data_IF_308987546622
#
_entry.id   IF_308987546622
#
_cell.length_a   1.000
_cell.length_b   1.000
_cell.length_c   1.000
_cell.angle_alpha   90.00
_cell.angle_beta   90.00
_cell.angle_gamma   90.00
#
_symmetry.space_group_name_H-M   'P 1'
#
loop_
_entity.id
_entity.type
_entity.pdbx_description
1 polymer ?
#
# COMPACT_ATOMS: atom_id res chain seq x y z
N UNK A 1 2.84 22.69 25.82
CA UNK A 1 2.84 21.70 26.69
C UNK A 1 2.68 20.49 24.85
N UNK A 2 3.63 19.57 24.71
CA UNK A 2 3.13 19.01 23.34
C UNK A 2 2.74 18.08 24.04
N UNK A 3 1.41 17.29 23.36
CA UNK A 3 0.83 16.22 23.31
C UNK A 3 1.76 15.22 22.47
N UNK A 4 2.29 14.12 22.72
CA UNK A 4 2.99 13.06 22.01
C UNK A 4 1.74 12.26 21.89
N UNK A 5 1.42 12.51 20.62
CA UNK A 5 0.41 11.58 19.77
C UNK A 5 0.72 10.33 20.11
N UNK A 6 0.54 9.21 20.76
CA UNK A 6 0.73 7.65 20.96
C UNK A 6 0.40 7.80 19.85
N UNK A 7 1.85 6.05 19.12
CA UNK A 7 1.63 5.67 18.11
C UNK A 7 0.89 4.37 18.40
N UNK A 8 0.36 4.52 16.94
CA UNK A 8 -1.14 3.25 17.28
C UNK A 8 -0.53 2.06 17.37
N UNK A 9 -1.80 1.16 17.75
CA UNK A 9 -1.05 0.42 18.52
C UNK A 9 -1.05 -0.68 16.98
N UNK A 10 -0.27 -1.09 16.53
CA UNK A 10 -0.04 -2.30 15.17
C UNK A 10 -0.77 -3.71 15.71
N UNK A 11 -1.36 -4.26 14.97
CA UNK A 11 -2.03 -5.82 15.17
C UNK A 11 -0.22 -6.87 15.16
N UNK A 12 0.03 -7.06 15.65
CA UNK A 12 1.24 -7.86 16.17
C UNK A 12 1.62 -8.85 17.15
N UNK A 13 0.76 -9.99 17.31
CA UNK A 13 1.57 -11.35 17.75
C UNK A 13 2.64 -11.54 17.88
N UNK A 14 3.68 -11.09 17.70
CA UNK A 14 5.44 -11.43 17.78
C UNK A 14 5.27 -13.01 18.55
N UNK A 15 6.20 -13.48 17.70
CA UNK A 15 6.55 -14.78 18.01
C UNK A 15 7.14 -14.68 19.40
N UNK A 16 7.78 -16.19 20.12
CA UNK A 16 7.85 -16.17 21.42
C UNK A 16 9.36 -15.69 21.71
N UNK A 17 10.58 -15.57 20.35
CA UNK A 17 11.83 -14.86 19.71
C UNK A 17 11.52 -13.80 20.15
N UNK A 18 10.59 -13.14 19.48
CA UNK A 18 11.01 -11.57 19.10
C UNK A 18 10.25 -10.83 20.48
N UNK A 19 9.44 -10.75 21.40
CA UNK A 19 8.93 -10.85 22.69
C UNK A 19 10.23 -10.92 23.20
N UNK A 20 10.93 -11.62 23.24
CA UNK A 20 12.80 -12.04 24.02
C UNK A 20 13.14 -10.87 23.30
N UNK A 21 13.71 -10.87 22.00
CA UNK A 21 14.54 -9.80 21.47
C UNK A 21 13.83 -8.25 21.71
N UNK A 22 12.72 -8.25 21.69
CA UNK A 22 12.29 -6.94 22.00
C UNK A 22 12.62 -6.30 23.37
N UNK A 23 12.58 -7.35 24.16
CA UNK A 23 13.03 -7.21 26.16
C UNK A 23 14.53 -6.59 25.79
N UNK A 24 15.15 -7.10 25.13
CA UNK A 24 16.75 -7.14 24.85
C UNK A 24 17.04 -5.49 24.36
N UNK A 25 16.11 -5.27 23.77
CA UNK A 25 15.72 -3.48 22.56
C UNK A 25 16.06 -2.63 23.33
N UNK A 26 15.56 -2.70 24.93
CA UNK A 26 15.66 -1.19 25.84
C UNK A 26 16.87 -0.80 25.95
N UNK A 27 18.22 -1.17 25.49
CA UNK A 27 19.27 -0.74 25.49
C UNK A 27 19.62 -0.47 23.85
N UNK A 28 19.75 0.86 24.21
CA UNK A 28 20.20 2.27 22.63
C UNK A 28 21.58 0.99 21.98
N UNK A 29 21.06 0.65 21.30
CA UNK A 29 21.87 -0.29 20.45
C UNK A 29 22.48 0.37 18.81
N UNK A 30 23.56 0.35 18.69
CA UNK A 30 23.88 1.22 17.13
C UNK A 30 23.40 0.15 15.95
N UNK A 31 23.09 0.86 15.43
CA UNK A 31 22.42 0.23 13.96
C UNK A 31 23.80 -1.11 13.82
N UNK A 32 23.16 -2.06 13.41
CA UNK A 32 24.02 -3.01 12.81
C UNK A 32 24.79 -2.60 11.90
N UNK A 33 26.09 -3.07 11.09
CA UNK A 33 26.81 -2.75 10.24
C UNK A 33 25.83 -3.57 8.55
N UNK A 34 25.89 -2.89 8.16
CA UNK A 34 25.12 -3.19 6.44
C UNK A 34 25.52 -4.52 6.41
N UNK A 35 26.99 -5.12 6.35
CA UNK A 35 27.14 -6.67 6.22
C UNK A 35 26.74 -7.47 6.90
N UNK A 36 26.41 -7.23 8.53
CA UNK A 36 25.47 -7.79 9.58
C UNK A 36 24.44 -7.99 9.58
N UNK A 37 23.71 -6.83 8.84
CA UNK A 37 22.60 -7.24 8.48
C UNK A 37 21.98 -8.19 6.86
N UNK A 38 22.77 -7.74 6.10
CA UNK A 38 23.26 -8.65 4.63
C UNK A 38 22.95 -10.28 4.95
N UNK A 39 23.68 -10.82 6.02
CA UNK A 39 24.28 -12.04 6.63
C UNK A 39 23.24 -12.60 7.29
N UNK A 40 22.30 -11.42 7.83
CA UNK A 40 21.41 -11.84 8.85
C UNK A 40 20.23 -12.28 7.41
N UNK A 41 19.88 -11.40 7.04
CA UNK A 41 18.93 -11.75 5.71
C UNK A 41 19.04 -12.89 4.89
N UNK A 42 20.54 -12.96 4.59
CA UNK A 42 21.18 -14.39 4.17
C UNK A 42 20.55 -15.63 5.11
N UNK A 43 20.99 -15.38 5.86
CA UNK A 43 20.83 -16.91 7.12
C UNK A 43 18.94 -16.96 7.39
N UNK A 44 18.67 -15.78 7.02
CA UNK A 44 16.76 -16.07 7.30
C UNK A 44 16.28 -16.90 6.30
N UNK A 45 16.75 -16.53 5.10
CA UNK A 45 16.73 -17.03 3.26
C UNK A 45 16.36 -18.89 3.62
N UNK A 46 17.52 -18.66 4.46
CA UNK A 46 18.13 -20.44 4.32
C UNK A 46 17.65 -21.01 5.15
N UNK A 47 16.62 -20.24 6.60
CA UNK A 47 15.82 -21.51 7.71
C UNK A 47 15.19 -22.22 6.66
N UNK A 48 14.52 -23.71 7.06
CA UNK A 48 13.10 -24.38 6.57
C UNK A 48 12.19 -23.92 7.27
N UNK A 49 11.25 -23.13 6.61
CA UNK A 49 10.50 -22.16 7.05
C UNK A 49 10.13 -21.00 6.67
N UNK A 50 10.03 -20.64 5.24
CA UNK A 50 10.40 -18.95 5.39
C UNK A 50 9.43 -18.19 5.27
N UNK A 51 8.64 -18.17 6.30
CA UNK A 51 7.54 -17.63 6.35
C UNK A 51 6.78 -17.48 8.42
N UNK A 52 6.55 -15.94 8.51
CA UNK A 52 6.03 -16.04 10.05
C UNK A 52 4.54 -16.00 9.59
N UNK A 53 3.64 -16.19 10.49
CA UNK A 53 2.24 -16.31 10.65
C UNK A 53 1.46 -15.32 11.67
N UNK A 54 1.13 -14.40 10.83
CA UNK A 54 0.57 -12.94 11.73
C UNK A 54 -0.91 -13.25 12.07
N UNK A 55 -2.02 -13.52 13.42
CA UNK A 55 -2.85 -13.55 13.26
C UNK A 55 -3.77 -12.07 13.80
N UNK A 56 -4.58 -11.97 12.57
CA UNK A 56 -5.65 -10.48 12.93
C UNK A 56 -6.68 -10.83 13.82
N UNK A 57 -7.13 -9.96 14.16
CA UNK A 57 -8.30 -9.61 15.74
C UNK A 57 -9.19 -10.26 14.61
N UNK A 58 -9.58 -10.26 13.58
CA UNK A 58 -10.80 -11.00 12.41
C UNK A 58 -10.27 -12.67 12.61
N UNK A 59 -9.30 -13.27 12.90
CA UNK A 59 -9.27 -14.81 12.81
C UNK A 59 -8.23 -14.47 11.69
N UNK A 60 -8.17 -14.00 10.61
CA UNK A 60 -7.40 -13.75 9.52
C UNK A 60 -5.87 -14.27 9.97
N UNK A 61 -4.88 -15.75 9.11
CA UNK A 61 -4.19 -16.16 9.27
C UNK A 61 -3.59 -15.38 7.82
N UNK A 62 -2.09 -14.53 8.11
CA UNK A 62 -1.86 -14.17 7.26
C UNK A 62 -0.22 -14.63 7.39
N UNK A 63 0.61 -15.47 6.26
CA UNK A 63 2.00 -15.92 6.24
C UNK A 63 2.85 -14.68 5.55
N UNK A 64 3.56 -14.08 6.40
CA UNK A 64 4.61 -13.11 5.91
C UNK A 64 5.84 -13.31 5.85
N UNK A 65 6.73 -13.61 4.51
CA UNK A 65 7.90 -13.67 4.24
C UNK A 65 9.14 -13.39 5.53
N UNK A 66 10.19 -14.09 5.59
CA UNK A 66 11.11 -13.65 6.82
C UNK A 66 11.48 -12.73 6.06
N UNK A 67 11.84 -12.02 5.30
CA UNK A 67 12.31 -10.60 5.02
C UNK A 67 11.65 -9.73 5.19
N UNK A 68 10.06 -9.66 5.04
CA UNK A 68 9.15 -8.61 5.18
C UNK A 68 8.44 -8.84 6.85
N UNK A 69 9.12 -9.81 7.70
CA UNK A 69 8.82 -9.84 9.20
C UNK A 69 8.83 -8.36 9.86
N UNK A 70 8.18 -7.42 8.99
CA UNK A 70 8.37 -5.74 9.68
C UNK A 70 6.81 -5.46 9.46
N UNK A 71 6.00 -6.59 8.46
CA UNK A 71 4.96 -5.95 7.55
C UNK A 71 3.64 -6.16 8.95
N UNK A 72 3.33 -4.62 8.81
CA UNK A 72 2.35 -4.57 9.89
C UNK A 72 0.82 -3.88 9.35
N UNK A 73 -0.41 -3.70 10.23
CA UNK A 73 -1.31 -3.25 9.99
C UNK A 73 -2.14 -2.53 10.60
N UNK A 74 -2.23 -1.78 9.92
CA UNK A 74 -2.88 -0.07 10.77
C UNK A 74 -4.27 -0.62 11.09
N UNK A 75 -4.80 -0.70 12.34
CA UNK A 75 -5.81 -1.10 13.31
C UNK A 75 -7.05 0.05 12.29
N UNK A 76 -7.33 0.96 11.85
CA UNK A 76 -8.54 2.03 11.71
C UNK A 76 -8.81 1.38 9.84
N UNK A 77 -7.18 1.05 9.36
CA UNK A 77 -7.35 1.12 7.96
C UNK A 77 -8.46 -0.85 8.12
N UNK A 78 -7.58 -1.76 8.68
CA UNK A 78 -8.00 -2.81 9.00
C UNK A 78 -9.62 -3.43 9.06
N UNK A 79 -10.33 -2.31 9.78
CA UNK A 79 -11.33 -2.39 10.25
C UNK A 79 -12.10 -1.63 8.99
N UNK A 80 -11.62 -0.55 8.39
CA UNK A 80 -12.72 -0.06 7.68
C UNK A 80 -12.79 -0.82 6.19
N UNK A 81 -11.68 -1.46 5.48
CA UNK A 81 -11.20 -1.95 4.70
C UNK A 81 -11.82 -3.62 4.44
N UNK A 82 -12.11 -4.21 5.52
CA UNK A 82 -12.72 -5.53 6.21
C UNK A 82 -14.04 -5.05 5.89
N UNK A 83 -14.80 -3.72 6.49
CA UNK A 83 -16.22 -3.12 6.34
C UNK A 83 -16.59 -3.36 4.88
N UNK A 84 -15.22 -2.97 4.25
CA UNK A 84 -15.83 -2.14 2.62
C UNK A 84 -15.72 -3.82 2.28
N UNK A 85 -14.77 -4.88 1.91
CA UNK A 85 -14.51 -6.11 1.42
C UNK A 85 -15.74 -7.13 1.54
N UNK A 86 -16.47 -7.07 0.17
CA UNK A 86 -17.68 -7.99 0.56
C UNK A 86 -17.07 -9.43 -0.30
N UNK A 87 -17.40 -10.71 0.36
CA UNK A 87 -17.34 -11.70 -0.62
C UNK A 87 -18.17 -11.53 -2.40
N UNK A 88 -16.72 -11.83 -3.55
CA UNK A 88 -17.07 -11.61 -4.33
C UNK A 88 -16.86 -9.99 -5.26
N UNK A 89 -15.98 -9.44 -4.40
CA UNK A 89 -15.59 -8.46 -4.31
C UNK A 89 -14.63 -8.50 -5.69
N UNK A 90 -14.66 -7.48 -6.31
CA UNK A 90 -13.46 -7.11 -6.92
C UNK A 90 -12.93 -5.86 -6.44
N UNK A 91 -11.48 -5.61 -6.35
CA UNK A 91 -10.85 -4.43 -5.71
C UNK A 91 -9.41 -4.60 -6.35
N UNK A 92 -9.17 -3.58 -6.54
CA UNK A 92 -8.16 -2.82 -6.93
C UNK A 92 -7.21 -2.05 -5.52
N UNK A 93 -5.90 -2.78 -5.64
CA UNK A 93 -5.00 -2.38 -4.94
C UNK A 93 -4.13 -1.72 -5.46
N UNK A 94 -4.18 0.10 -5.16
CA UNK A 94 -3.56 0.43 -6.21
C UNK A 94 -1.84 1.06 -4.97
N UNK A 95 -0.97 0.55 -5.47
CA UNK A 95 -0.12 1.06 -4.59
C UNK A 95 0.32 -0.47 -3.70
N UNK A 96 0.26 -1.76 -4.31
CA UNK A 96 0.00 -2.93 -3.44
C UNK A 96 1.40 -3.48 -2.69
N UNK A 97 2.52 -2.29 -3.07
CA UNK A 97 3.83 -2.94 -2.16
C UNK A 97 4.38 -4.56 -2.36
N UNK A 98 4.46 -5.17 -1.38
CA UNK A 98 4.93 -6.55 -1.33
C UNK A 98 3.34 -7.03 -0.70
N UNK A 99 2.54 -6.06 -0.75
CA UNK A 99 1.10 -7.44 -0.52
C UNK A 99 0.32 -7.47 0.99
N UNK A 100 0.64 -6.62 1.70
CA UNK A 100 0.27 -6.65 2.44
C UNK A 100 -1.30 -6.94 3.03
N UNK A 101 -1.74 -5.79 2.30
CA UNK A 101 -3.04 -5.59 2.18
C UNK A 101 -4.01 -6.52 1.07
N UNK A 102 -2.88 -6.27 -0.02
CA UNK A 102 -3.74 -7.36 -1.04
C UNK A 102 -3.99 -8.76 -0.52
N UNK A 103 -3.30 -9.89 0.44
CA UNK A 103 -3.49 -10.59 0.69
C UNK A 103 -4.86 -11.13 1.54
N UNK A 104 -4.71 -9.67 2.21
CA UNK A 104 -5.94 -9.67 3.25
C UNK A 104 -7.73 -9.18 2.41
N UNK A 105 -7.27 -8.44 0.91
CA UNK A 105 -8.31 -8.47 0.31
C UNK A 105 -8.63 -9.61 -0.65
N UNK A 106 -8.07 -10.03 -1.10
CA UNK A 106 -8.09 -11.81 -0.99
C UNK A 106 -8.77 -12.76 -0.56
N UNK A 107 -8.57 -12.66 0.65
CA UNK A 107 -9.18 -13.84 2.01
C UNK A 107 -10.16 -13.18 2.21
N UNK A 108 -11.00 -11.79 1.99
CA UNK A 108 -11.93 -11.33 2.18
C UNK A 108 -12.77 -11.41 0.79
N UNK A 109 -12.49 -11.31 0.21
CA UNK A 109 -13.35 -11.28 -1.36
C UNK A 109 -13.72 -12.78 -1.74
N UNK A 110 -13.13 -13.63 -1.22
CA UNK A 110 -12.76 -14.88 -1.33
C UNK A 110 -13.11 -15.41 -2.69
N UNK A 111 -13.54 -17.00 -2.94
CA UNK A 111 -13.23 -17.39 -4.00
C UNK A 111 -13.61 -16.66 -5.35
N UNK A 112 -15.29 -16.14 -5.19
CA UNK A 112 -15.98 -15.66 -6.45
C UNK A 112 -15.04 -14.59 -6.36
N UNK A 113 -14.52 -13.80 -5.34
CA UNK A 113 -13.84 -12.72 -5.79
C UNK A 113 -12.36 -11.96 -6.52
N UNK A 114 -12.14 -11.08 -6.82
CA UNK A 114 -10.90 -10.78 -7.53
C UNK A 114 -9.89 -9.28 -6.72
N UNK A 115 -8.56 -9.71 -6.78
CA UNK A 115 -7.45 -8.17 -6.05
C UNK A 115 -7.07 -8.15 -7.50
N UNK A 116 -7.15 -6.99 -7.99
CA UNK A 116 -5.91 -6.24 -8.69
C UNK A 116 -5.32 -5.56 -8.19
N UNK A 117 -4.09 -6.00 -8.27
CA UNK A 117 -2.70 -5.42 -7.58
C UNK A 117 -2.04 -4.57 -8.02
N UNK A 118 -1.56 -3.24 -8.38
CA UNK A 118 -0.46 -2.21 -9.11
C UNK A 118 0.19 -2.08 -8.46
N UNK A 119 1.66 -2.63 -8.55
CA UNK A 119 2.90 -2.46 -8.18
C UNK A 119 4.19 -1.95 -9.52
N UNK A 120 4.91 -0.97 -9.42
CA UNK A 120 5.57 -0.82 -10.52
C UNK A 120 6.82 -1.39 -10.40
N UNK A 121 7.24 -1.39 -8.81
CA UNK A 121 8.65 -1.99 -8.86
C UNK A 121 9.14 -3.34 -8.69
N UNK A 122 10.03 -3.56 -9.79
CA UNK A 122 10.37 -4.95 -9.99
C UNK A 122 10.68 -6.14 -8.90
N UNK A 123 11.43 -5.16 -7.52
CA UNK A 123 11.82 -5.93 -6.87
C UNK A 123 11.12 -5.95 -5.74
N UNK A 124 9.76 -5.20 -5.28
CA UNK A 124 8.79 -5.30 -4.47
C UNK A 124 7.69 -6.33 -5.10
N UNK A 125 7.94 -6.40 -6.34
CA UNK A 125 6.58 -7.09 -7.27
C UNK A 125 7.53 -8.70 -7.11
N UNK A 126 8.82 -9.13 -6.43
CA UNK A 126 8.90 -10.15 -6.21
C UNK A 126 8.49 -10.55 -4.80
N UNK A 127 8.19 -9.86 -3.83
CA UNK A 127 7.65 -9.89 -2.58
C UNK A 127 6.50 -10.02 -2.43
N UNK A 128 5.33 -9.37 -3.41
CA UNK A 128 4.18 -9.31 -3.27
C UNK A 128 3.77 -10.87 -4.42
N UNK A 129 4.33 -11.43 -4.82
CA UNK A 129 4.18 -12.73 -6.06
C UNK A 129 4.38 -13.88 -4.81
N UNK A 130 5.81 -13.37 -4.01
CA UNK A 130 6.01 -14.60 -2.43
C UNK A 130 4.87 -14.68 -1.81
N UNK A 131 4.11 -13.61 -1.29
CA UNK A 131 3.39 -13.17 -0.82
C UNK A 131 1.93 -13.96 -0.84
N UNK A 132 1.73 -13.87 -2.45
CA UNK A 132 -0.11 -14.05 -3.14
C UNK A 132 0.35 -16.18 -2.89
N UNK A 133 1.54 -16.15 -3.14
CA UNK A 133 1.69 -17.82 -3.61
C UNK A 133 1.78 -18.62 -1.90
N UNK A 134 2.02 -17.78 -0.65
CA UNK A 134 2.47 -18.91 -0.23
C UNK A 134 1.25 -18.36 1.35
N UNK A 135 0.72 -17.46 1.01
CA UNK A 135 -1.36 -17.50 1.27
C UNK A 135 -2.01 -18.16 0.42
N UNK A 136 -1.38 -18.60 -0.39
CA UNK A 136 -2.57 -19.62 -1.53
C UNK A 136 -3.66 -19.04 -1.99
N UNK A 137 -3.53 -17.67 -2.71
CA UNK A 137 -3.99 -16.75 -2.96
C UNK A 137 -4.35 -16.23 -5.04
N UNK A 138 -3.35 -16.86 -5.10
CA UNK A 138 -2.96 -16.80 -6.92
C UNK A 138 -3.47 -16.98 -7.78
N UNK A 139 -4.85 -17.55 -7.65
CA UNK A 139 -5.95 -17.47 -8.57
C UNK A 139 -7.04 -16.87 -8.49
N UNK A 140 -6.93 -15.72 -7.77
CA UNK A 140 -7.55 -14.32 -7.70
C UNK A 140 -6.93 -13.29 -7.34
N UNK A 141 -5.64 -13.42 -7.13
CA UNK A 141 -4.76 -12.00 -7.34
C UNK A 141 -4.43 -12.02 -8.85
N UNK A 142 -4.32 -10.96 -9.08
CA UNK A 142 -3.89 -10.49 -10.75
C UNK A 142 -2.49 -9.38 -10.48
N UNK A 143 -1.08 -9.10 -10.67
CA UNK A 143 -0.66 -8.70 -10.34
C UNK A 143 -0.08 -7.89 -11.81
N UNK A 144 -0.49 -6.35 -11.91
CA UNK A 144 -0.09 -5.70 -12.90
C UNK A 144 1.58 -4.77 -12.22
N UNK A 145 2.08 -4.96 -12.89
CA UNK A 145 3.32 -4.61 -13.04
C UNK A 145 3.48 -3.20 -13.98
N UNK A 146 2.70 -2.27 -13.31
CA UNK A 146 2.40 -0.39 -13.97
C UNK A 146 2.18 0.18 -12.34
N UNK A 147 2.51 1.66 -12.64
CA UNK A 147 2.50 2.50 -11.66
C UNK A 147 1.04 3.27 -12.26
N UNK A 148 0.15 3.35 -11.45
CA UNK A 148 -1.10 4.28 -11.90
C UNK A 148 -1.07 5.56 -11.87
N UNK A 149 -1.25 6.21 -13.08
CA UNK A 149 -0.85 7.31 -13.30
C UNK A 149 -2.37 7.81 -13.54
N UNK A 150 -2.36 9.66 -14.41
CA UNK A 150 -3.26 9.90 -15.24
C UNK A 150 -3.56 9.53 -16.42
N UNK A 151 -2.18 8.40 -17.36
CA UNK A 151 -2.44 8.01 -18.56
C UNK A 151 -1.85 6.51 -18.72
N UNK A 152 -1.23 6.56 -19.92
CA UNK A 152 -0.96 4.97 -20.45
C UNK A 152 0.34 5.65 -20.84
N UNK A 153 1.51 5.20 -20.52
CA UNK A 153 3.13 5.52 -20.84
C UNK A 153 4.41 4.89 -20.25
N UNK A 154 4.91 5.77 -19.78
CA UNK A 154 6.34 5.04 -18.85
C UNK A 154 6.83 6.71 -17.97
N UNK A 155 7.19 6.81 -16.82
CA UNK A 155 7.56 6.75 -15.89
C UNK A 155 8.68 7.03 -15.10
N UNK A 156 9.67 7.35 -14.69
CA UNK A 156 10.67 7.70 -13.95
C UNK A 156 9.96 7.35 -12.47
N UNK A 157 10.96 6.38 -11.91
CA UNK A 157 10.36 5.63 -10.68
C UNK A 157 11.65 5.51 -9.29
N UNK A 158 11.73 6.08 -8.66
CA UNK A 158 12.67 5.99 -7.46
C UNK A 158 12.46 4.41 -6.51
N UNK A 159 13.33 3.31 -6.82
CA UNK A 159 13.95 2.20 -6.06
C UNK A 159 14.41 2.48 -4.91
N UNK A 160 15.10 4.02 -4.72
CA UNK A 160 16.37 3.58 -3.31
C UNK A 160 15.65 4.48 -2.67
N UNK A 161 14.75 5.21 -2.33
CA UNK A 161 14.10 6.23 -1.31
C UNK A 161 14.57 5.74 0.26
N UNK A 162 14.98 7.10 0.64
CA UNK A 162 15.88 7.13 1.54
C UNK A 162 14.77 6.56 3.08
N UNK A 163 13.77 6.34 2.70
CA UNK A 163 12.68 6.50 4.03
C UNK A 163 11.89 4.59 3.78
N UNK A 164 12.44 3.68 2.39
CA UNK A 164 11.96 2.78 2.00
C UNK A 164 10.50 2.99 1.38
N UNK A 165 10.44 4.33 0.76
CA UNK A 165 8.53 4.15 0.10
C UNK A 165 9.70 4.95 -1.76
N UNK A 166 8.88 3.67 -2.11
CA UNK A 166 9.12 3.94 -3.76
C UNK A 166 8.71 4.71 -4.40
N UNK A 167 8.76 5.77 -4.84
CA UNK A 167 7.87 6.79 -5.83
C UNK A 167 7.77 7.58 -7.01
N UNK A 168 6.91 7.83 -7.84
CA UNK A 168 7.30 8.38 -9.30
C UNK A 168 8.50 9.63 -9.23
N UNK A 169 8.89 9.69 -10.11
CA UNK A 169 9.86 11.26 -9.72
C UNK A 169 9.52 12.00 -10.56
N UNK A 170 9.58 13.06 -11.06
CA UNK A 170 9.81 14.15 -11.99
C UNK A 170 10.59 13.99 -13.45
N UNK A 171 9.92 14.17 -14.75
CA UNK A 171 10.96 13.43 -15.49
C UNK A 171 12.80 14.46 -15.55
N UNK A 172 12.50 15.26 -15.55
CA UNK A 172 13.93 15.98 -15.07
C UNK A 172 14.38 15.68 -14.23
N UNK A 173 14.89 14.98 -13.18
CA UNK A 173 16.07 14.16 -12.40
C UNK A 173 16.44 13.92 -13.43
N UNK A 174 17.88 14.24 -13.09
CA UNK A 174 18.68 12.92 -14.37
C UNK A 174 18.71 11.74 -13.53
N UNK A 175 19.31 11.06 -13.97
CA UNK A 175 19.57 9.34 -13.72
C UNK A 175 20.35 9.41 -12.43
N UNK A 176 20.06 9.01 -11.09
CA UNK A 176 20.36 8.94 -9.72
C UNK A 176 20.36 7.20 -9.93
N UNK A 177 20.83 7.26 -9.02
CA UNK A 177 21.36 5.65 -8.53
C UNK A 177 19.98 4.80 -7.89
N UNK A 178 19.05 4.11 -8.31
CA UNK A 178 17.97 3.68 -7.75
C UNK A 178 16.74 4.04 -8.93
N UNK A 179 16.82 4.72 -9.81
CA UNK A 179 16.15 5.35 -10.82
C UNK A 179 15.34 4.58 -11.72
N UNK A 180 14.67 3.76 -11.88
CA UNK A 180 14.42 3.43 -12.74
C UNK A 180 13.06 3.49 -13.57
N UNK A 181 13.17 3.08 -15.26
CA UNK A 181 11.80 3.45 -16.22
C UNK A 181 10.77 2.25 -15.86
N UNK A 182 9.57 2.56 -15.22
CA UNK A 182 8.38 2.16 -15.52
C UNK A 182 7.25 2.22 -15.79
N UNK A 183 6.28 1.49 -16.45
CA UNK A 183 4.88 1.23 -17.37
C UNK A 183 3.72 2.38 -16.55
N UNK A 184 3.42 2.47 -16.63
CA UNK A 184 2.07 4.09 -16.33
C UNK A 184 1.14 3.48 -17.28
N UNK A 185 -0.47 3.15 -16.49
CA UNK A 185 -1.65 2.95 -17.04
C UNK A 185 -2.44 4.27 -16.55
N UNK A 186 -3.71 4.17 -16.58
CA UNK A 186 -4.73 5.31 -15.60
C UNK A 186 -5.52 3.77 -15.54
N UNK A 187 -6.64 4.23 -14.22
CA UNK A 187 -7.60 3.12 -13.85
C UNK A 187 -8.87 3.37 -15.00
N UNK A 188 -9.14 4.55 -15.34
CA UNK A 188 -10.09 4.43 -16.66
C UNK A 188 -10.29 3.75 -17.47
N UNK A 189 -8.65 3.48 -18.37
CA UNK A 189 -8.39 2.81 -19.04
C UNK A 189 -8.06 1.33 -19.07
N UNK A 190 -7.64 1.27 -17.92
CA UNK A 190 -7.61 -0.39 -17.64
C UNK A 190 -8.83 -1.25 -17.39
N UNK A 191 -9.92 -0.19 -16.52
CA UNK A 191 -11.51 -0.59 -16.05
C UNK A 191 -11.87 -0.98 -17.49
N UNK A 192 -11.86 -0.38 -18.62
CA UNK A 192 -12.83 0.11 -19.45
C UNK A 192 -12.38 -0.85 -20.30
N UNK A 193 -10.95 -0.98 -20.88
CA UNK A 193 -10.55 -1.60 -21.89
C UNK A 193 -10.84 -3.59 -21.32
N UNK A 194 -11.43 -3.93 -20.13
CA UNK A 194 -11.54 -5.41 -19.16
C UNK A 194 -12.76 -5.40 -18.84
N UNK A 195 -13.90 -4.64 -18.92
CA UNK A 195 -15.06 -4.11 -18.70
C UNK A 195 -15.43 -4.64 -17.23
N UNK A 196 -13.84 -4.22 -16.45
CA UNK A 196 -14.19 -4.10 -14.81
C UNK A 196 -14.96 -2.99 -14.28
N UNK A 197 -15.80 -3.31 -13.36
CA UNK A 197 -16.54 -2.53 -12.52
C UNK A 197 -15.64 -3.00 -10.73
N UNK A 198 -15.01 -2.34 -10.68
CA UNK A 198 -14.50 -2.49 -8.45
C UNK A 198 -15.63 -2.13 -7.77
N UNK A 199 -15.34 -2.95 -6.85
CA UNK A 199 -16.79 -2.68 -5.56
C UNK A 199 -15.64 -2.03 -4.96
N UNK A 200 -14.22 -2.12 -4.60
CA UNK A 200 -13.13 -1.59 -3.26
C UNK A 200 -11.89 -1.13 -4.31
N UNK A 201 -11.81 0.23 -3.80
CA UNK A 201 -10.27 0.44 -4.38
C UNK A 201 -9.45 1.06 -3.14
N UNK A 202 -8.38 1.04 -2.86
CA UNK A 202 -6.97 1.31 -2.69
C UNK A 202 -5.97 1.93 -3.32
N UNK A 203 -5.76 3.30 -2.61
CA UNK A 203 -4.79 4.28 -3.59
C UNK A 203 -3.64 4.52 -2.53
N UNK A 204 -2.86 3.61 -2.73
CA UNK A 204 -1.77 4.12 -1.50
C UNK A 204 -0.01 4.27 -2.27
N UNK A 205 0.05 5.59 -3.45
CA UNK A 205 0.85 6.20 -4.17
C UNK A 205 2.52 7.08 -3.94
N UNK A 206 2.32 7.10 -3.03
CA UNK A 206 3.63 7.64 -2.13
C UNK A 206 4.11 9.03 -3.05
N UNK A 207 3.01 9.90 -2.98
CA UNK A 207 2.70 11.01 -3.52
C UNK A 207 1.88 11.14 -5.18
N UNK A 208 1.78 9.87 -5.78
CA UNK A 208 1.34 10.08 -7.12
C UNK A 208 -0.07 10.52 -6.89
N UNK A 209 -1.06 10.57 -5.72
CA UNK A 209 -2.58 10.62 -5.72
C UNK A 209 -3.03 11.31 -7.01
N UNK A 210 -2.58 12.80 -7.13
CA UNK A 210 -3.52 13.69 -7.80
C UNK A 210 -3.20 12.63 -9.11
N UNK A 211 -2.25 12.60 -9.92
CA UNK A 211 -1.79 11.37 -10.87
C UNK A 211 -3.08 10.63 -11.20
N UNK A 212 -3.34 9.36 -10.09
CA UNK A 212 -4.17 8.38 -10.02
C UNK A 212 -5.56 9.06 -9.85
N UNK A 213 -5.88 10.27 -9.26
CA UNK A 213 -7.46 10.80 -9.32
C UNK A 213 -7.91 11.26 -10.64
N UNK A 214 -6.70 11.89 -11.44
CA UNK A 214 -7.09 12.51 -12.71
C UNK A 214 -7.13 11.37 -13.89
N UNK A 215 -6.61 9.96 -12.99
CA UNK A 215 -6.70 8.51 -14.21
C UNK A 215 -7.78 7.91 -13.74
N UNK A 216 -8.92 8.59 -13.10
CA UNK A 216 -9.74 7.44 -12.18
C UNK A 216 -11.06 8.05 -12.52
N UNK A 217 -11.16 9.30 -13.10
CA UNK A 217 -12.44 9.86 -13.02
C UNK A 217 -13.37 9.44 -13.23
N UNK A 218 -13.66 8.34 -14.26
CA UNK A 218 -15.02 7.57 -14.50
C UNK A 218 -15.21 6.27 -13.41
N UNK A 219 -13.96 5.81 -13.37
CA UNK A 219 -13.69 4.67 -12.56
C UNK A 219 -14.28 4.87 -11.05
N UNK A 220 -13.89 5.87 -10.28
CA UNK A 220 -14.52 6.58 -9.61
C UNK A 220 -15.61 7.14 -9.06
N UNK A 221 -16.36 7.47 -9.96
CA UNK A 221 -17.13 7.92 -10.48
C UNK A 221 -18.73 6.38 -9.84
N UNK A 222 -18.49 5.81 -10.20
CA UNK A 222 -19.08 4.33 -10.41
C UNK A 222 -20.05 4.30 -9.28
N UNK A 223 -21.41 3.91 -8.91
CA UNK A 223 -22.21 4.02 -7.52
C UNK A 223 -21.59 2.56 -6.89
N UNK A 224 -21.52 2.46 -5.89
CA UNK A 224 -21.44 1.38 -4.75
C UNK A 224 -20.13 1.01 -4.48
N UNK A 225 -18.97 2.20 -5.24
CA UNK A 225 -17.46 2.16 -4.46
C UNK A 225 -16.95 2.35 -3.73
N UNK A 226 -16.02 1.80 -3.07
CA UNK A 226 -15.96 2.46 -1.66
C UNK A 226 -14.56 2.46 -2.03
N UNK A 227 -14.06 4.01 -1.52
CA UNK A 227 -12.46 3.82 -1.86
C UNK A 227 -11.87 4.82 -1.05
N UNK A 228 -10.63 3.90 -1.23
CA UNK A 228 -9.77 4.63 0.18
C UNK A 228 -8.50 4.65 -0.44
N UNK A 229 -8.08 6.21 0.28
CA UNK A 229 -6.88 7.16 -0.40
C UNK A 229 -5.85 7.37 0.97
N UNK A 230 -4.40 6.68 0.83
CA UNK A 230 -3.46 7.32 1.57
C UNK A 230 -2.83 8.52 1.08
N UNK A 231 -2.74 9.40 1.73
CA UNK A 231 -2.38 10.97 1.11
C UNK A 231 -0.71 11.22 2.06
N UNK A 232 -0.19 11.83 1.06
CA UNK A 232 1.40 12.15 1.01
C UNK A 232 1.73 13.78 1.54
N UNK A 233 1.18 14.42 2.29
CA UNK A 233 1.13 15.67 1.92
C UNK A 233 2.88 16.12 1.92
N UNK A 234 3.32 15.49 2.74
CA UNK A 234 5.14 15.90 2.65
C UNK A 234 5.80 15.77 0.93
N UNK A 235 5.27 14.07 0.55
CA UNK A 235 6.07 14.32 -0.90
C UNK A 235 5.41 14.83 -1.75
N UNK A 236 3.85 15.54 -1.36
CA UNK A 236 3.42 16.63 -2.12
C UNK A 236 3.71 17.51 -2.81
N UNK A 237 4.48 18.48 -1.07
CA UNK A 237 5.27 19.54 -1.22
C UNK A 237 6.73 19.26 -2.13
N UNK A 238 7.15 18.29 -1.91
CA UNK A 238 8.72 17.99 -2.25
C UNK A 238 8.06 17.97 -3.91
N UNK A 239 7.19 17.35 -4.43
CA UNK A 239 7.01 17.75 -5.90
C UNK A 239 6.45 18.82 -6.22
N UNK A 240 6.28 19.87 -5.87
CA UNK A 240 5.38 20.75 -6.03
C UNK A 240 3.89 20.83 -5.99
N UNK A 241 3.67 19.94 -5.66
CA UNK A 241 1.58 19.79 -5.78
C UNK A 241 1.84 20.16 -4.46
N UNK A 242 0.50 20.99 -4.24
CA UNK A 242 -0.64 21.53 -3.56
C UNK A 242 -1.48 20.98 -2.86
N UNK A 243 -1.89 21.05 -1.71
CA UNK A 243 -3.04 20.58 -1.12
C UNK A 243 -3.99 20.99 -1.98
N UNK A 244 -4.43 22.29 -2.39
CA UNK A 244 -5.41 22.68 -2.63
C UNK A 244 -5.79 22.17 -4.67
N UNK A 245 -4.48 21.80 -4.95
CA UNK A 245 -4.69 21.03 -6.31
C UNK A 245 -5.39 19.52 -5.97
N UNK A 246 -5.02 18.97 -4.96
CA UNK A 246 -5.69 17.77 -4.79
C UNK A 246 -7.31 17.93 -4.36
N UNK A 247 -7.26 18.87 -3.20
CA UNK A 247 -8.73 19.37 -2.95
C UNK A 247 -9.66 19.53 -4.39
N UNK A 248 -9.16 20.61 -5.26
CA UNK A 248 -9.79 21.15 -6.14
C UNK A 248 -10.17 19.80 -7.04
N UNK A 249 -9.35 18.88 -7.22
CA UNK A 249 -9.53 17.21 -8.56
C UNK A 249 -10.05 16.39 -7.53
N UNK A 250 -10.51 16.25 -5.99
CA UNK A 250 -11.69 15.65 -5.24
C UNK A 250 -12.71 16.67 -5.74
N UNK A 251 -13.03 17.95 -5.82
CA UNK A 251 -14.36 18.77 -5.57
C UNK A 251 -14.57 18.43 -7.28
N UNK A 252 -14.27 18.71 -7.92
CA UNK A 252 -14.08 18.54 -9.36
C UNK A 252 -14.79 16.99 -9.59
N UNK A 253 -14.40 15.80 -9.22
CA UNK A 253 -14.85 14.71 -9.11
C UNK A 253 -16.63 14.79 -8.21
N UNK A 254 -16.51 15.70 -7.40
CA UNK A 254 -17.88 15.35 -5.97
C UNK A 254 -17.39 14.17 -5.22
N UNK A 255 -16.12 14.42 -4.60
CA UNK A 255 -15.83 13.69 -3.99
C UNK A 255 -15.31 14.58 -2.76
N UNK A 256 -15.20 13.74 -1.11
CA UNK A 256 -14.78 14.47 -0.36
C UNK A 256 -14.02 13.46 0.58
N UNK A 257 -12.91 13.87 1.27
CA UNK A 257 -12.00 13.03 1.80
C UNK A 257 -12.74 12.61 3.33
N UNK A 258 -13.31 11.55 3.90
CA UNK A 258 -13.39 11.28 5.24
C UNK A 258 -12.33 10.78 6.30
N UNK A 259 -11.77 10.79 7.36
CA UNK A 259 -10.48 10.55 8.47
C UNK A 259 -11.38 9.00 8.63
N UNK A 260 -10.73 8.05 8.55
CA UNK A 260 -10.55 6.70 9.57
C UNK A 260 -11.20 7.14 10.77
N UNK A 261 -10.21 7.68 11.45
CA UNK A 261 -10.60 8.30 12.38
C UNK A 261 -11.00 9.80 13.05
N UNK A 262 -11.85 9.74 14.03
CA UNK A 262 -12.26 11.58 14.18
C UNK A 262 -10.91 12.52 14.79
N UNK A 263 -9.63 11.86 15.39
CA UNK A 263 -8.85 12.83 15.41
C UNK A 263 -7.72 12.81 14.58
N UNK A 264 -8.34 12.22 13.39
CA UNK A 264 -7.27 12.83 12.27
C UNK A 264 -7.65 13.62 11.70
N UNK A 265 -6.75 14.80 10.99
CA UNK A 265 -6.15 15.88 10.19
C UNK A 265 -6.57 15.16 9.01
N UNK A 266 -7.44 14.76 7.86
CA UNK A 266 -7.04 14.37 6.88
C UNK A 266 -6.00 15.17 5.45
N UNK A 267 -5.61 16.30 6.03
CA UNK A 267 -4.50 16.95 5.34
C UNK A 267 -3.24 17.12 5.87
N UNK A 268 -2.68 16.76 7.14
CA UNK A 268 -1.52 16.77 7.85
C UNK A 268 -1.75 15.19 8.20
N UNK A 269 -2.29 14.63 8.40
CA UNK A 269 -2.21 13.00 8.75
C UNK A 269 -1.39 12.43 7.94
N UNK A 270 0.14 11.60 7.65
CA UNK A 270 0.66 10.88 6.99
C UNK A 270 0.53 9.18 7.28
N UNK A 271 0.44 8.41 6.89
CA UNK A 271 0.79 6.79 7.22
C UNK A 271 -0.49 6.47 7.54
N UNK A 272 -1.94 6.94 6.78
CA UNK A 272 -3.19 6.38 7.09
C UNK A 272 -4.01 7.17 6.11
N UNK A 273 -4.82 6.24 5.20
CA UNK A 273 -5.95 6.22 4.37
C UNK A 273 -6.79 6.53 4.85
N UNK A 274 -7.37 7.76 3.90
CA UNK A 274 -9.15 8.29 4.70
C UNK A 274 -10.21 7.84 3.27
N UNK A 275 -11.08 8.00 3.39
CA UNK A 275 -12.12 7.02 2.75
C UNK A 275 -12.70 8.18 1.67
N UNK A 276 -12.55 8.18 1.19
CA UNK A 276 -13.68 9.14 -0.43
C UNK A 276 -14.86 9.00 0.10
N UNK A 277 -15.97 9.94 0.02
CA UNK A 277 -16.57 10.00 -0.07
C UNK A 277 -17.97 10.98 -1.39
N UNK A 278 -19.03 10.43 -1.83
CA UNK A 278 -19.48 11.19 -2.81
C UNK A 278 -20.63 11.97 -2.19
N UNK A 279 -20.70 12.66 -2.72
CA UNK A 279 -21.55 14.10 -2.60
C UNK A 279 -22.93 13.41 -2.96
#
# INVERSE_FOLDING_TARGET
>A
MTMQVGRGEHFREGSWLERRIARLRGARTRPAPAALRRLHELMLDLLPGDHLVSTLPGGERVRVAARHRHLSWNPEEYAAFKSAVRPGATVLDVGANVGAYTVLFAQWAGAAGRVIAFEPSPETIAGLREHVRINAVADRVEIVDAAVSSGEGTASFDCAGASGANALVAADGGIADGVITVRTTSLDRFCESRGLRPSVIKIDVEGAELDVLRGARQTLAQPGLDIFVEFHPSIWAARGITRDEIASELERQGLHPQPLHPSLDVWNTEGISVRLLKN
#
